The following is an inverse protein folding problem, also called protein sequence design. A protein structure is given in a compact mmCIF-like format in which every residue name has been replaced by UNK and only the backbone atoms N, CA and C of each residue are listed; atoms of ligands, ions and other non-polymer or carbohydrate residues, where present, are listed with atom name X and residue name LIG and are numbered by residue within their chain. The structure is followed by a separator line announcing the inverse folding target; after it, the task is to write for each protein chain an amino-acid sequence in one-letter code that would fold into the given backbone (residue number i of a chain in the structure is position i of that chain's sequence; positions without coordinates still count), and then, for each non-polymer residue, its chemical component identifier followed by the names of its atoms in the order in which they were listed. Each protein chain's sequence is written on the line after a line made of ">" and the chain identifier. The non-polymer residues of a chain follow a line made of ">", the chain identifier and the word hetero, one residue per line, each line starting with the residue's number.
data_IF_008947199009
#
_entry.id   IF_008947199009
#
_cell.length_a   1.000
_cell.length_b   1.000
_cell.length_c   1.000
_cell.angle_alpha   90.00
_cell.angle_beta   90.00
_cell.angle_gamma   90.00
#
_symmetry.space_group_name_H-M   'P 1'
#
loop_
_entity.id
_entity.type
_entity.pdbx_description
1 polymer ?
#
# COMPACT_ATOMS: atom_id res chain seq x y z
N UNK A 1 -5.34 -6.77 -8.23
CA UNK A 1 -6.58 -6.72 -8.98
C UNK A 1 -6.89 -5.55 -8.28
N UNK A 2 -7.60 -4.57 -9.51
CA UNK A 2 -8.25 -3.22 -9.04
C UNK A 2 -9.06 -2.89 -9.85
N UNK A 3 -10.05 -2.43 -9.39
CA UNK A 3 -11.91 -1.14 -10.01
C UNK A 3 -12.25 -0.02 -9.38
N UNK A 4 -11.95 0.66 -10.58
CA UNK A 4 -12.27 2.23 -10.50
C UNK A 4 -13.80 2.33 -10.16
N UNK A 5 -14.27 3.23 -9.93
CA UNK A 5 -16.00 3.62 -9.91
C UNK A 5 -16.51 4.73 -11.24
N UNK A 6 -15.47 5.11 -12.38
CA UNK A 6 -15.59 6.18 -13.45
C UNK A 6 -16.82 5.70 -13.69
N UNK A 7 -17.45 4.91 -14.07
CA UNK A 7 -18.55 4.18 -14.88
C UNK A 7 -19.76 4.63 -14.44
N UNK A 8 -19.80 4.74 -12.91
CA UNK A 8 -21.28 4.84 -12.46
C UNK A 8 -22.39 5.38 -12.81
N UNK A 9 -23.44 5.85 -13.05
CA UNK A 9 -24.37 6.79 -13.30
C UNK A 9 -24.17 8.34 -12.78
N UNK A 10 -24.72 8.82 -12.97
CA UNK A 10 -25.16 10.28 -13.07
C UNK A 10 -25.48 10.44 -11.41
N UNK A 11 -26.33 9.81 -10.88
CA UNK A 11 -27.11 9.78 -9.90
C UNK A 11 -25.90 9.26 -8.54
N UNK A 12 -24.44 8.62 -9.22
CA UNK A 12 -23.76 7.95 -8.29
C UNK A 12 -22.50 8.89 -8.54
N UNK A 13 -22.16 10.30 -9.02
CA UNK A 13 -21.53 10.60 -9.78
C UNK A 13 -19.94 11.11 -8.75
N UNK A 14 -20.54 11.13 -7.63
CA UNK A 14 -19.47 11.36 -6.27
C UNK A 14 -18.55 10.47 -5.85
N UNK A 15 -19.57 9.14 -6.31
CA UNK A 15 -18.80 7.62 -6.21
C UNK A 15 -17.75 7.71 -6.98
N UNK A 16 -17.42 8.37 -8.23
CA UNK A 16 -16.57 8.23 -9.27
C UNK A 16 -15.54 8.38 -8.95
N UNK A 17 -14.74 9.44 -8.22
CA UNK A 17 -13.44 9.13 -7.54
C UNK A 17 -12.99 7.98 -7.24
N UNK A 18 -13.66 7.31 -6.44
CA UNK A 18 -12.97 6.21 -5.95
C UNK A 18 -12.42 5.04 -6.69
N UNK A 19 -11.63 4.28 -6.25
CA UNK A 19 -11.02 3.12 -6.75
C UNK A 19 -10.67 2.24 -5.74
N UNK A 20 -10.96 0.62 -5.70
CA UNK A 20 -10.42 -0.12 -5.29
C UNK A 20 -9.61 -0.66 -5.50
N UNK A 21 -8.34 -0.90 -4.52
CA UNK A 21 -7.56 -2.09 -5.20
C UNK A 21 -7.07 -3.61 -3.87
N UNK A 22 -6.81 -4.33 -5.05
CA UNK A 22 -6.60 -5.86 -3.67
C UNK A 22 -5.25 -6.50 -4.21
N UNK A 23 -4.53 -7.14 -3.36
CA UNK A 23 -3.32 -7.67 -3.44
C UNK A 23 -3.83 -9.49 -2.60
N UNK A 24 -3.43 -10.17 -2.88
CA UNK A 24 -3.40 -11.49 -2.40
C UNK A 24 -1.84 -12.23 -2.57
N UNK A 25 -1.49 -13.02 -1.89
CA UNK A 25 -0.06 -13.85 -2.46
C UNK A 25 0.43 -14.66 -1.45
N UNK A 26 0.48 -16.41 -1.46
CA UNK A 26 1.45 -16.91 -0.58
C UNK A 26 3.10 -17.12 -0.10
N UNK A 27 3.22 -16.84 0.68
CA UNK A 27 4.57 -16.74 1.30
C UNK A 27 5.45 -18.31 1.68
N UNK A 28 6.59 -18.60 0.76
CA UNK A 28 6.66 -20.08 1.69
C UNK A 28 8.51 -19.62 2.07
N UNK A 29 9.06 -20.10 3.33
CA UNK A 29 10.07 -19.71 3.34
C UNK A 29 11.28 -20.55 2.69
N UNK A 30 12.23 -20.35 2.40
CA UNK A 30 13.39 -21.23 1.63
C UNK A 30 13.84 -22.19 2.39
N UNK A 31 13.79 -22.04 3.70
CA UNK A 31 13.84 -22.68 4.66
C UNK A 31 13.19 -23.21 5.99
N UNK A 32 12.76 -24.03 6.17
CA UNK A 32 11.65 -24.71 7.12
C UNK A 32 12.38 -24.02 8.36
N UNK A 33 13.22 -24.05 8.99
CA UNK A 33 13.41 -23.90 10.14
C UNK A 33 14.83 -22.74 10.38
N UNK A 34 15.07 -21.87 11.03
CA UNK A 34 15.97 -21.14 11.65
C UNK A 34 16.65 -21.69 13.03
N UNK A 35 18.25 -21.59 12.76
CA UNK A 35 18.90 -21.69 14.08
C UNK A 35 19.44 -20.79 14.17
N UNK A 36 19.16 -20.36 16.02
CA UNK A 36 19.80 -19.15 16.47
C UNK A 36 20.46 -19.61 17.80
N UNK A 37 21.94 -19.42 17.50
CA UNK A 37 23.18 -19.41 18.84
C UNK A 37 22.89 -18.79 19.73
N UNK A 38 22.37 -18.63 20.97
CA UNK A 38 22.89 -18.03 21.87
C UNK A 38 24.55 -17.86 22.62
N UNK A 39 25.01 -16.66 22.63
CA UNK A 39 26.37 -17.09 22.56
C UNK A 39 26.38 -16.83 24.38
N UNK A 40 25.70 -16.14 24.87
CA UNK A 40 25.51 -16.17 26.24
C UNK A 40 25.18 -17.39 27.19
N UNK A 41 24.22 -18.48 26.53
CA UNK A 41 23.90 -19.38 27.42
C UNK A 41 24.21 -20.66 27.16
N UNK A 42 25.04 -20.32 25.78
CA UNK A 42 25.29 -21.84 24.78
C UNK A 42 24.49 -22.65 24.32
N UNK A 43 22.97 -21.99 24.02
CA UNK A 43 21.98 -23.02 23.68
C UNK A 43 22.12 -22.45 22.07
N UNK A 44 21.58 -23.51 21.55
CA UNK A 44 20.76 -23.20 20.18
C UNK A 44 19.44 -23.49 20.13
N UNK A 45 18.61 -22.22 20.00
CA UNK A 45 17.65 -22.63 19.50
C UNK A 45 17.29 -22.69 18.13
N UNK A 46 15.97 -23.51 17.71
CA UNK A 46 15.50 -23.91 16.76
C UNK A 46 13.92 -23.49 16.60
N UNK A 47 14.21 -22.40 15.75
CA UNK A 47 12.59 -21.90 15.32
C UNK A 47 12.07 -22.53 13.59
N UNK A 48 11.10 -22.30 14.09
CA UNK A 48 10.37 -22.42 12.52
C UNK A 48 9.83 -20.97 12.08
N UNK A 49 10.38 -21.37 10.50
CA UNK A 49 10.14 -20.01 9.74
C UNK A 49 8.60 -20.19 9.26
N UNK A 50 7.24 -19.91 9.39
CA UNK A 50 5.73 -19.94 8.77
C UNK A 50 5.75 -20.07 7.38
N UNK A 51 4.90 -20.54 7.05
CA UNK A 51 4.43 -20.12 5.67
C UNK A 51 3.03 -19.18 6.05
N UNK A 52 3.10 -17.90 4.94
CA UNK A 52 2.59 -16.94 5.33
C UNK A 52 1.38 -16.66 4.49
N UNK A 53 0.34 -16.03 4.04
CA UNK A 53 -0.45 -15.59 3.39
C UNK A 53 -0.47 -13.89 3.46
N UNK A 54 0.09 -13.13 2.44
CA UNK A 54 0.31 -11.46 2.56
C UNK A 54 -1.56 -11.35 2.22
N UNK A 55 -2.18 -10.26 2.08
CA UNK A 55 -3.29 -10.02 1.48
C UNK A 55 -3.05 -8.31 1.86
N UNK A 56 -4.28 -7.71 0.98
CA UNK A 56 -4.39 -6.15 1.16
C UNK A 56 -5.48 -5.87 0.32
N UNK A 57 -5.73 -4.86 0.49
CA UNK A 57 -6.90 -3.58 0.11
C UNK A 57 -6.50 -2.18 0.25
N UNK A 58 -6.88 -1.28 -0.72
CA UNK A 58 -6.20 0.04 -1.04
C UNK A 58 -7.91 0.96 -1.35
N UNK A 59 -8.10 1.99 -0.83
CA UNK A 59 -9.36 2.64 -1.10
C UNK A 59 -8.33 3.82 -1.22
N UNK A 60 -9.11 4.35 -2.47
CA UNK A 60 -8.86 5.90 -2.94
C UNK A 60 -10.10 6.16 -3.34
N UNK A 61 -9.26 8.09 -2.68
CA UNK A 61 -10.60 8.82 -3.48
C UNK A 61 -9.77 10.07 -4.23
N UNK A 62 -9.73 10.00 -6.04
CA UNK A 62 -9.20 11.36 -6.68
C UNK A 62 -9.41 12.80 -6.32
N UNK A 63 -9.10 13.50 -5.62
CA UNK A 63 -9.80 15.09 -5.60
C UNK A 63 -9.47 15.80 -7.21
N UNK A 64 -8.29 14.94 -8.06
CA UNK A 64 -7.76 14.99 -9.09
C UNK A 64 -9.16 14.83 -10.43
N UNK A 65 -9.78 13.95 -10.10
CA UNK A 65 -10.64 12.93 -10.53
C UNK A 65 -12.41 14.06 -10.56
N UNK A 66 -12.43 14.24 -9.23
CA UNK A 66 -13.58 14.56 -8.84
C UNK A 66 -13.68 16.39 -9.16
N UNK A 67 -12.26 17.16 -9.59
CA UNK A 67 -12.93 18.15 -9.67
C UNK A 67 -12.95 18.51 -11.45
N UNK A 68 -12.09 17.48 -12.15
CA UNK A 68 -11.66 17.71 -13.37
C UNK A 68 -13.03 16.74 -14.38
N UNK A 69 -13.72 15.89 -13.93
CA UNK A 69 -14.61 14.95 -14.54
C UNK A 69 -16.24 14.98 -13.66
N UNK A 70 -16.17 15.83 -12.39
CA UNK A 70 -17.68 15.25 -11.59
C UNK A 70 -18.18 16.77 -11.05
N UNK A 71 -17.40 17.40 -10.51
CA UNK A 71 -17.86 19.29 -9.93
C UNK A 71 -16.21 19.27 -9.59
N UNK A 72 -16.08 21.03 -10.45
CA UNK A 72 -15.53 21.72 -9.91
C UNK A 72 -15.73 22.21 -8.85
N UNK A 73 -15.31 22.10 -7.83
CA UNK A 73 -15.53 22.72 -6.22
C UNK A 73 -14.16 23.66 -5.69
N UNK A 74 -13.69 24.61 -6.47
CA UNK A 74 -12.84 25.46 -6.41
C UNK A 74 -11.35 25.27 -5.91
N UNK A 75 -10.88 23.80 -5.63
CA UNK A 75 -9.44 23.26 -4.74
C UNK A 75 -8.67 23.96 -5.51
N UNK A 76 -7.72 25.18 -4.99
CA UNK A 76 -6.43 25.72 -5.62
C UNK A 76 -5.15 23.88 -5.01
N UNK A 77 -4.45 24.70 -5.71
CA UNK A 77 -3.20 23.73 -5.12
C UNK A 77 -2.79 24.03 -3.68
N UNK A 78 -2.24 23.02 -3.12
CA UNK A 78 -2.04 21.75 -3.82
C UNK A 78 -3.36 21.29 -3.52
N UNK A 79 -3.93 20.74 -3.16
CA UNK A 79 -4.86 20.24 -2.69
C UNK A 79 -6.12 19.59 -4.18
N UNK A 80 -5.81 20.43 -5.19
CA UNK A 80 -6.25 19.69 -6.31
C UNK A 80 -5.89 19.04 -7.20
N UNK A 81 -4.43 18.78 -6.57
CA UNK A 81 -3.77 17.43 -7.16
C UNK A 81 -3.55 16.12 -6.17
N UNK A 82 -4.53 15.92 -5.40
CA UNK A 82 -4.32 15.14 -3.93
C UNK A 82 -5.13 13.94 -4.52
N UNK A 83 -4.54 13.09 -3.98
CA UNK A 83 -5.48 11.50 -3.90
C UNK A 83 -5.31 10.79 -2.25
N UNK A 84 -6.41 10.85 -1.97
CA UNK A 84 -7.08 10.19 -0.35
C UNK A 84 -6.52 8.96 -0.45
N UNK A 85 -5.80 8.27 0.63
CA UNK A 85 -5.72 6.73 0.65
C UNK A 85 -5.54 6.26 2.11
N UNK A 86 -6.30 4.71 1.55
CA UNK A 86 -6.37 4.33 2.79
C UNK A 86 -5.61 3.02 2.81
N UNK A 87 -4.57 2.28 3.04
CA UNK A 87 -4.27 1.21 2.81
C UNK A 87 -4.51 0.22 3.98
N UNK A 88 -4.56 -1.30 3.54
CA UNK A 88 -5.18 -2.09 4.77
C UNK A 88 -3.73 -3.40 4.21
N UNK A 89 -2.71 -3.46 4.55
CA UNK A 89 -1.55 -4.33 4.42
C UNK A 89 -1.57 -5.38 5.67
N UNK A 90 -1.63 -6.98 5.23
CA UNK A 90 -2.20 -7.83 6.25
C UNK A 90 -1.56 -9.25 6.03
N UNK A 91 -1.38 -9.91 6.88
CA UNK A 91 -0.41 -10.62 6.54
C UNK A 91 -1.24 -12.10 7.70
N UNK A 92 -1.55 -13.24 7.42
CA UNK A 92 -1.86 -14.13 7.96
C UNK A 92 -0.77 -15.68 7.69
N UNK A 93 -0.94 -16.06 9.16
CA UNK A 93 -0.07 -17.13 9.43
C UNK A 93 -0.73 -18.43 9.09
N UNK A 94 -0.08 -19.33 8.60
CA UNK A 94 -0.86 -20.43 7.82
C UNK A 94 -0.28 -21.64 8.34
N UNK A 95 1.31 -21.57 9.35
CA UNK A 95 1.79 -22.48 9.88
C UNK A 95 2.80 -22.27 10.92
N UNK A 96 3.33 -23.18 11.90
CA UNK A 96 4.02 -23.22 12.86
C UNK A 96 3.07 -22.48 14.22
N UNK A 97 3.39 -22.29 15.12
CA UNK A 97 2.86 -21.78 16.36
C UNK A 97 1.86 -20.38 16.06
N UNK A 98 2.23 -19.62 15.27
CA UNK A 98 1.22 -18.09 14.75
C UNK A 98 0.18 -18.59 13.32
N UNK A 99 0.07 -19.97 13.54
CA UNK A 99 -1.34 -20.31 12.80
C UNK A 99 -2.05 -19.48 12.91
N UNK A 100 -3.14 -19.13 11.84
CA UNK A 100 -4.30 -18.58 12.16
C UNK A 100 -3.89 -16.99 13.02
N UNK A 101 -3.30 -16.88 13.16
CA UNK A 101 -2.54 -15.45 13.73
C UNK A 101 -2.59 -14.24 12.88
N UNK A 102 -3.13 -12.93 12.16
CA UNK A 102 -3.31 -11.77 11.74
C UNK A 102 -2.55 -10.86 12.07
N UNK A 103 -1.88 -10.07 11.21
CA UNK A 103 -0.59 -8.97 11.81
C UNK A 103 -1.19 -8.34 10.74
N UNK A 104 -0.95 -6.96 10.62
CA UNK A 104 -1.17 -5.95 9.34
C UNK A 104 -1.11 -4.32 10.55
N UNK A 105 -1.49 -3.64 8.80
CA UNK A 105 -2.01 -2.17 9.54
C UNK A 105 -3.10 -1.55 9.00
N UNK A 106 -3.26 -0.14 9.51
CA UNK A 106 -4.30 0.44 8.81
C UNK A 106 -3.30 1.86 8.46
N UNK A 107 -3.45 1.93 6.97
CA UNK A 107 -2.54 3.30 6.65
C UNK A 107 -3.13 4.13 6.02
N UNK A 108 -3.91 5.49 6.45
CA UNK A 108 -4.69 6.58 6.34
C UNK A 108 -3.75 7.61 5.67
N UNK A 109 -3.69 7.53 4.68
CA UNK A 109 -2.83 8.88 4.14
C UNK A 109 -3.33 9.73 3.06
N UNK A 110 -2.26 10.86 2.18
CA UNK A 110 -2.29 11.17 1.17
C UNK A 110 -1.33 11.26 0.19
N UNK A 111 -1.59 11.24 -1.19
CA UNK A 111 -0.42 11.51 -2.31
C UNK A 111 -1.05 12.66 -2.82
N UNK A 112 0.03 13.63 -3.22
CA UNK A 112 0.11 14.71 -3.86
C UNK A 112 0.83 14.06 -5.62
N UNK A 113 0.13 14.44 -6.43
CA UNK A 113 0.64 14.00 -7.86
C UNK A 113 1.35 15.34 -8.70
N UNK A 114 2.57 15.78 -8.84
CA UNK A 114 3.49 16.48 -9.72
C UNK A 114 3.18 15.75 -11.24
N UNK A 115 4.04 16.87 -12.05
CA UNK A 115 4.01 16.38 -13.22
C UNK A 115 4.95 15.36 -13.39
N UNK A 116 5.96 14.79 -12.91
CA UNK A 116 7.44 14.25 -12.88
C UNK A 116 7.62 13.90 -11.73
N UNK A 117 6.78 14.02 -10.51
CA UNK A 117 7.01 13.35 -9.25
C UNK A 117 5.81 13.26 -8.52
N UNK A 118 5.84 12.32 -7.66
CA UNK A 118 4.50 11.97 -6.43
C UNK A 118 5.17 11.88 -4.84
N UNK A 119 4.47 12.56 -4.26
CA UNK A 119 4.56 12.42 -2.68
C UNK A 119 3.39 11.86 -2.20
N UNK A 120 3.88 10.97 -0.83
CA UNK A 120 3.13 10.42 -0.10
C UNK A 120 3.56 10.70 1.16
N UNK A 121 2.36 10.54 2.04
CA UNK A 121 2.46 10.44 3.33
C UNK A 121 1.41 9.94 4.36
N UNK A 122 1.83 8.82 4.97
CA UNK A 122 0.47 8.04 5.83
C UNK A 122 0.85 7.77 7.19
N UNK A 123 0.22 7.61 7.99
CA UNK A 123 -0.03 6.89 9.36
C UNK A 123 0.23 5.74 9.04
N UNK A 124 1.00 4.93 9.85
CA UNK A 124 0.83 3.28 10.05
C UNK A 124 0.20 2.89 11.17
N UNK A 125 -0.53 2.36 11.65
CA UNK A 125 -1.44 2.22 12.69
C UNK A 125 -1.75 0.40 12.94
N UNK A 126 -0.97 -0.22 14.03
CA UNK A 126 -1.00 -1.30 14.14
C UNK A 126 -2.33 -1.54 14.54
N UNK A 127 -3.29 -2.95 13.99
CA UNK A 127 -4.60 -3.37 13.69
C UNK A 127 -4.11 -4.07 15.49
N UNK A 128 -3.22 -4.82 15.93
CA UNK A 128 -3.19 -5.21 17.10
C UNK A 128 -1.61 -5.35 17.78
N UNK A 129 -1.36 -5.15 19.08
CA UNK A 129 -0.45 -5.62 19.89
C UNK A 129 0.61 -6.47 19.21
N UNK A 130 0.32 -7.79 18.17
CA UNK A 130 1.29 -8.77 17.26
C UNK A 130 2.09 -7.94 16.32
N UNK A 131 1.55 -7.42 15.68
CA UNK A 131 1.51 -6.06 14.45
C UNK A 131 2.72 -5.10 15.26
N UNK A 132 2.42 -4.49 16.39
CA UNK A 132 2.98 -3.54 17.46
C UNK A 132 2.26 -2.37 18.25
N UNK A 133 2.55 -1.31 18.59
CA UNK A 133 1.98 -0.72 19.81
C UNK A 133 1.82 0.90 19.27
N UNK A 134 2.77 0.78 18.39
CA UNK A 134 3.14 2.54 18.50
C UNK A 134 2.90 2.79 16.81
N UNK A 135 2.40 3.99 16.83
CA UNK A 135 1.72 4.81 15.39
C UNK A 135 3.30 4.59 14.61
N UNK A 136 3.43 4.75 13.09
CA UNK A 136 4.55 4.74 12.51
C UNK A 136 4.25 6.25 11.72
N UNK A 137 5.36 6.60 10.71
CA UNK A 137 4.84 7.28 9.52
C UNK A 137 5.44 6.83 7.89
N UNK A 138 4.86 6.61 7.16
CA UNK A 138 4.89 6.24 5.97
C UNK A 138 5.32 7.73 5.16
N UNK A 139 6.61 7.45 4.45
CA UNK A 139 6.50 8.59 3.47
C UNK A 139 6.81 7.80 1.93
N UNK A 140 6.66 8.19 0.92
CA UNK A 140 6.66 8.06 -0.43
C UNK A 140 7.44 9.04 -1.12
N UNK A 141 7.98 8.93 -2.10
CA UNK A 141 8.37 9.36 -3.00
C UNK A 141 8.50 8.78 -4.76
N UNK A 142 7.95 9.37 -5.16
CA UNK A 142 7.89 8.36 -6.63
C UNK A 142 8.38 9.33 -7.79
N UNK A 143 9.31 9.24 -9.00
CA UNK A 143 9.73 9.58 -10.45
C UNK A 143 9.12 9.15 -11.12
N UNK A 144 8.66 9.74 -12.73
CA UNK A 144 8.09 9.42 -13.37
C UNK A 144 9.13 9.61 -14.71
N UNK A 145 9.87 8.55 -14.67
CA UNK A 145 11.28 8.61 -15.43
C UNK A 145 11.02 8.23 -16.93
N UNK A 146 9.72 8.06 -17.67
CA UNK A 146 9.40 8.22 -19.17
C UNK A 146 8.99 10.05 -19.10
N UNK A 147 8.32 10.58 -18.12
CA UNK A 147 8.20 11.91 -18.20
C UNK A 147 9.14 12.94 -17.49
N UNK A 148 10.31 12.55 -16.68
CA UNK A 148 11.55 12.97 -17.03
C UNK A 148 12.50 12.68 -18.40
N UNK A 149 12.77 12.16 -18.66
CA UNK A 149 13.86 11.25 -19.54
C UNK A 149 13.05 10.48 -20.62
N UNK A 150 11.57 11.40 -21.33
CA UNK A 150 11.09 10.75 -22.42
C UNK A 150 12.08 9.93 -23.83
N UNK A 151 13.34 10.63 -23.91
CA UNK A 151 14.14 10.73 -25.33
C UNK A 151 15.35 9.51 -24.41
N UNK A 152 15.21 9.41 -23.65
CA UNK A 152 16.15 8.56 -23.12
C UNK A 152 16.12 6.91 -22.63
N UNK A 153 16.12 7.09 -21.25
CA UNK A 153 15.68 5.86 -20.44
C UNK A 153 14.55 5.68 -19.79
N UNK A 154 13.42 6.55 -19.87
CA UNK A 154 12.43 6.82 -20.28
C UNK A 154 11.54 6.40 -21.28
N UNK A 155 12.14 6.20 -22.21
CA UNK A 155 11.65 6.19 -23.68
C UNK A 155 11.21 4.35 -23.96
N UNK A 156 10.21 4.39 -24.41
CA UNK A 156 9.68 2.89 -24.50
C UNK A 156 10.78 1.72 -25.01
N UNK A 157 10.99 0.55 -24.49
CA UNK A 157 11.31 -0.46 -25.17
C UNK A 157 11.31 -0.93 -26.23
N UNK A 158 9.52 -1.26 -26.42
CA UNK A 158 9.25 -1.67 -27.15
C UNK A 158 7.91 -0.54 -28.13
N UNK A 159 8.16 -0.22 -29.47
CA UNK A 159 7.15 0.38 -30.00
C UNK A 159 5.66 -0.44 -30.78
#
# INVERSE_FOLDING_TARGET
>A
MGKGFGDLPESLKYLRPFAITGVVGPNFPTQSNNVTFNADTGETEIGQNPKTLTWGFTLQYSLIYLQSFVKDIGLGAPFNRMILVTEFPMETCLSADCKGQITGTVNPGIVWVGKYTEFGLAAQIPINSRTGKSVGVLGLIHFFIDDLFPKSIGAPIFH
#
